data_IF_154700167455
#
_entry.id   IF_154700167455
#
_cell.length_a   1.000
_cell.length_b   1.000
_cell.length_c   1.000
_cell.angle_alpha   90.00
_cell.angle_beta   90.00
_cell.angle_gamma   90.00
#
_symmetry.space_group_name_H-M   'P 1'
#
loop_
_entity.id
_entity.type
_entity.pdbx_description
1 polymer ?
#
# COMPACT_ATOMS: atom_id res chain seq x y z
N UNK A 1 -1.20 6.37 -10.05
CA UNK A 1 -1.44 6.81 -8.25
C UNK A 1 -1.77 7.94 -7.65
N UNK A 2 -0.80 8.99 -8.07
CA UNK A 2 -0.96 9.98 -7.57
C UNK A 2 -2.38 10.80 -7.62
N UNK A 3 -3.05 10.74 -8.17
CA UNK A 3 -4.20 11.55 -8.95
C UNK A 3 -4.92 11.84 -7.58
N UNK A 4 -5.11 10.74 -6.99
CA UNK A 4 -5.71 10.38 -5.22
C UNK A 4 -5.57 11.02 -4.40
N UNK A 5 -3.71 11.22 -4.29
CA UNK A 5 -3.26 12.56 -3.78
C UNK A 5 -3.13 13.86 -3.73
N UNK A 6 -3.59 14.10 -5.18
CA UNK A 6 -3.40 15.25 -5.60
C UNK A 6 -4.93 16.01 -5.36
N UNK A 7 -6.42 14.95 -5.58
CA UNK A 7 -7.58 15.45 -5.00
C UNK A 7 -7.41 16.03 -3.76
N UNK A 8 -6.53 16.08 -2.34
CA UNK A 8 -6.47 16.16 -1.11
C UNK A 8 -7.36 15.54 -0.47
N UNK A 9 -6.96 13.76 -0.63
CA UNK A 9 -7.55 12.76 0.31
C UNK A 9 -6.40 12.45 1.43
N UNK A 10 -7.21 12.47 2.47
CA UNK A 10 -6.64 12.47 3.80
C UNK A 10 -6.00 10.96 3.98
N UNK A 11 -6.56 9.86 3.32
CA UNK A 11 -6.30 8.70 3.02
C UNK A 11 -6.54 7.99 1.75
N UNK A 12 -5.57 7.31 0.96
CA UNK A 12 -6.13 6.29 0.29
C UNK A 12 -5.80 5.01 0.41
N UNK A 13 -6.75 3.75 -0.48
CA UNK A 13 -6.66 2.22 -0.10
C UNK A 13 -6.71 2.11 -1.30
N UNK A 14 -5.69 0.89 -1.74
CA UNK A 14 -6.01 0.55 -2.83
C UNK A 14 -5.45 -1.28 -2.70
N UNK A 15 -6.25 -1.95 -3.65
CA UNK A 15 -5.86 -3.75 -3.74
C UNK A 15 -4.60 -3.60 -4.95
N UNK A 16 -3.33 -3.90 -3.47
CA UNK A 16 -2.56 -4.78 -4.29
C UNK A 16 -2.20 -5.34 -5.43
N UNK A 17 -2.99 -6.43 -5.72
CA UNK A 17 -3.64 -7.59 -6.95
C UNK A 17 -4.01 -6.21 -8.07
N UNK A 18 -4.35 -5.21 -7.83
CA UNK A 18 -5.05 -4.60 -8.88
C UNK A 18 -4.07 -3.40 -9.07
N UNK A 19 -3.99 -2.63 -8.03
CA UNK A 19 -2.62 -1.26 -8.79
C UNK A 19 -1.74 -1.79 -8.44
N UNK A 20 -1.06 -2.61 -8.17
CA UNK A 20 0.41 -2.93 -7.66
C UNK A 20 0.77 -3.95 -8.71
N UNK A 21 -0.43 -4.43 -8.74
CA UNK A 21 0.41 -6.47 -9.93
C UNK A 21 0.58 -7.26 -8.84
N UNK A 22 0.36 -7.18 -7.70
CA UNK A 22 1.06 -7.79 -6.41
C UNK A 22 -0.22 -8.99 -5.87
N UNK A 23 0.72 -9.90 -4.94
CA UNK A 23 -0.50 -10.98 -4.19
C UNK A 23 -1.49 -9.88 -3.52
N UNK A 24 -2.83 -10.96 -3.60
CA UNK A 24 -3.89 -10.51 -2.98
C UNK A 24 -3.53 -9.80 -1.74
N UNK A 25 -3.41 -8.44 -1.12
CA UNK A 25 -3.21 -7.43 -0.63
C UNK A 25 -3.91 -6.47 -0.47
N UNK A 26 -4.14 -5.64 0.79
CA UNK A 26 -4.71 -4.11 1.18
C UNK A 26 -3.35 -3.42 1.35
N UNK A 27 -3.04 -2.23 0.56
CA UNK A 27 -2.02 -0.86 0.98
C UNK A 27 -3.00 0.25 1.34
N UNK A 28 -2.71 0.39 2.48
CA UNK A 28 -3.54 1.64 2.88
C UNK A 28 -2.12 2.91 3.58
N UNK A 29 -2.29 3.98 2.85
CA UNK A 29 -1.17 5.23 2.92
C UNK A 29 -2.82 6.56 3.45
N UNK A 30 -1.51 7.21 4.08
CA UNK A 30 -2.42 8.86 4.47
C UNK A 30 -1.90 9.38 5.92
N UNK A 31 -2.59 10.49 6.50
CA UNK A 31 -1.96 11.16 7.39
C UNK A 31 -1.91 10.40 8.46
N UNK A 32 -0.69 10.37 9.40
CA UNK A 32 -0.54 9.96 10.36
C UNK A 32 -2.09 9.23 11.35
N UNK A 33 -2.66 10.23 12.32
CA UNK A 33 -3.69 10.09 12.73
C UNK A 33 -4.87 8.93 12.06
N UNK A 34 -4.91 8.89 10.88
CA UNK A 34 -5.65 7.55 10.45
C UNK A 34 -4.80 6.76 9.72
N UNK A 35 -3.77 6.14 10.13
CA UNK A 35 -2.86 5.00 9.68
C UNK A 35 -2.27 4.67 11.56
N UNK A 36 -2.69 5.53 12.54
CA UNK A 36 -3.10 5.16 13.64
C UNK A 36 -3.94 4.61 13.96
N UNK A 37 -5.24 4.78 13.87
CA UNK A 37 -6.40 4.37 13.96
C UNK A 37 -6.57 3.11 13.10
N UNK A 38 -5.76 2.54 11.99
CA UNK A 38 -5.77 1.34 11.13
C UNK A 38 -5.26 0.55 11.96
N UNK A 39 -4.19 1.21 12.78
CA UNK A 39 -2.94 0.46 13.65
C UNK A 39 -3.91 -0.31 14.57
N UNK A 40 -4.85 0.37 15.59
CA UNK A 40 -5.66 0.35 16.69
C UNK A 40 -6.39 -0.91 16.09
N UNK A 41 -6.52 -1.18 14.86
CA UNK A 41 -7.50 -2.44 14.97
C UNK A 41 -7.04 -3.57 15.02
N UNK A 42 -5.40 -3.62 15.14
CA UNK A 42 -4.94 -4.72 15.51
C UNK A 42 -5.04 -5.54 16.87
N UNK A 43 -6.03 -4.74 17.56
CA UNK A 43 -6.73 -5.34 19.05
C UNK A 43 -8.38 -5.70 18.31
N UNK A 44 -8.58 -5.73 16.81
CA UNK A 44 -10.02 -5.98 16.64
C UNK A 44 -9.78 -6.85 14.99
N UNK A 45 -10.59 -6.38 14.45
CA UNK A 45 -10.80 -7.12 13.11
C UNK A 45 -9.57 -7.47 12.28
N UNK A 46 -8.44 -6.25 12.31
CA UNK A 46 -7.32 -6.25 11.84
C UNK A 46 -6.54 -7.90 11.84
N UNK A 47 -6.42 -8.45 12.95
CA UNK A 47 -5.73 -9.48 13.55
C UNK A 47 -5.92 -10.70 12.78
N UNK A 48 -7.47 -10.73 12.38
CA UNK A 48 -7.68 -11.83 11.59
C UNK A 48 -7.82 -11.58 10.04
N UNK A 49 -7.35 -10.23 9.80
CA UNK A 49 -7.36 -9.58 7.79
C UNK A 49 -5.86 -9.80 7.68
N UNK A 50 -4.85 -10.00 8.64
CA UNK A 50 -3.65 -9.88 8.76
C UNK A 50 -2.87 -10.43 7.57
N UNK A 51 -2.37 -10.07 6.42
CA UNK A 51 -1.46 -11.04 5.68
C UNK A 51 -0.44 -11.51 5.64
N UNK A 52 -0.29 -12.44 4.83
CA UNK A 52 0.92 -13.85 4.76
C UNK A 52 2.19 -12.81 4.48
N UNK A 53 3.44 -13.45 4.81
CA UNK A 53 4.66 -12.56 4.64
C UNK A 53 4.84 -12.84 3.79
N UNK A 54 4.64 -14.08 2.51
CA UNK A 54 4.74 -13.66 0.98
C UNK A 54 3.73 -12.89 0.41
N UNK A 55 2.51 -12.46 0.78
CA UNK A 55 1.78 -11.47 0.13
C UNK A 55 2.30 -10.15 0.78
N UNK A 56 3.30 -9.92 1.78
CA UNK A 56 4.05 -8.98 1.96
C UNK A 56 5.20 -8.52 1.68
N UNK A 57 5.85 -9.63 0.99
CA UNK A 57 7.17 -9.57 0.52
C UNK A 57 6.90 -8.93 -0.78
N UNK A 58 5.81 -9.77 -1.72
CA UNK A 58 5.38 -10.12 -2.86
C UNK A 58 4.87 -8.41 -3.82
N UNK A 59 4.10 -7.32 -1.89
CA UNK A 59 4.30 -6.02 -2.68
C UNK A 59 4.78 -5.20 -2.76
N UNK A 60 6.15 -5.49 -1.15
CA UNK A 60 7.12 -4.51 -0.87
C UNK A 60 8.34 -4.68 -2.28
N UNK A 61 8.76 -5.84 -2.94
CA UNK A 61 9.62 -5.63 -4.13
C UNK A 61 9.07 -5.00 -4.82
N UNK A 62 8.08 -5.04 -5.57
CA UNK A 62 7.76 -4.05 -6.62
C UNK A 62 8.05 -2.31 -6.52
N UNK A 63 7.50 -2.27 -5.22
CA UNK A 63 7.58 -0.83 -4.96
C UNK A 63 8.94 -0.72 -4.51
N UNK A 64 10.08 -1.05 -4.36
CA UNK A 64 11.42 -0.52 -3.96
C UNK A 64 12.20 -0.90 -4.90
N UNK A 65 11.64 -1.84 -6.23
CA UNK A 65 12.58 -1.71 -7.56
C UNK A 65 12.03 -0.61 -8.48
N UNK A 66 10.76 0.66 -7.70
CA UNK A 66 10.72 1.81 -8.53
C UNK A 66 11.37 2.37 -7.94
N UNK A 67 12.00 2.62 -6.73
CA UNK A 67 13.16 3.54 -6.39
C UNK A 67 14.21 3.18 -6.78
N UNK A 68 15.02 1.97 -7.11
CA UNK A 68 16.26 1.61 -7.67
C UNK A 68 16.58 2.09 -9.06
N UNK A 69 15.05 2.28 -9.35
CA UNK A 69 15.10 2.48 -11.31
C UNK A 69 14.13 3.57 -11.65
N UNK A 70 15.27 4.95 -11.24
CA UNK A 70 15.45 5.86 -11.93
C UNK A 70 16.27 5.71 -13.19
N UNK A 71 16.13 5.26 -14.03
CA UNK A 71 16.69 5.89 -15.23
C UNK A 71 15.30 6.52 -16.03
N UNK A 72 16.18 7.23 -16.98
CA UNK A 72 14.98 8.23 -17.67
C UNK A 72 14.53 7.23 -18.97
N UNK A 73 13.88 7.39 -19.47
CA UNK A 73 13.04 6.48 -20.64
C UNK A 73 12.58 5.05 -20.25
N UNK A 74 11.03 5.44 -20.40
CA UNK A 74 10.63 4.65 -20.94
C UNK A 74 9.41 5.34 -21.93
N UNK A 75 8.92 5.99 -23.09
CA UNK A 75 8.19 6.51 -23.90
C UNK A 75 6.78 5.82 -23.60
#
# INVERSE_FOLDING_TARGET
LHAWVASGADMVVYSGAKAFNAPTSGFITGKKKWIAACKAQHHGIARAMKIGKENMVGLVLPLTAVETTTPALLC
#
